data_IF_549092285623
#
_entry.id   IF_549092285623
#
_cell.length_a   1.000
_cell.length_b   1.000
_cell.length_c   1.000
_cell.angle_alpha   90.00
_cell.angle_beta   90.00
_cell.angle_gamma   90.00
#
_symmetry.space_group_name_H-M   'P 1'
#
loop_
_entity.id
_entity.type
_entity.pdbx_description
1 polymer ?
#
# COMPACT_ATOMS: atom_id res chain seq x y z
N UNK A 1 45.24 27.54 -9.07
CA UNK A 1 43.84 26.68 -8.95
C UNK A 1 43.32 27.16 -7.79
N UNK A 2 42.35 28.27 -7.93
CA UNK A 2 41.69 28.60 -6.88
C UNK A 2 40.29 28.26 -7.13
N UNK A 3 39.91 28.09 -8.67
CA UNK A 3 38.33 28.04 -9.12
C UNK A 3 37.41 26.34 -8.90
N UNK A 4 38.46 25.39 -8.53
CA UNK A 4 37.93 24.06 -7.98
C UNK A 4 37.20 23.66 -6.72
N UNK A 5 37.90 24.54 -6.26
CA UNK A 5 37.12 24.42 -4.64
C UNK A 5 35.96 25.25 -4.38
N UNK A 6 35.49 26.00 -5.24
CA UNK A 6 33.85 26.80 -5.11
C UNK A 6 32.96 26.12 -5.69
N UNK A 7 33.07 25.51 -6.50
CA UNK A 7 31.98 24.71 -7.58
C UNK A 7 31.54 23.41 -6.95
N UNK A 8 32.65 22.72 -5.92
CA UNK A 8 31.91 21.82 -5.02
C UNK A 8 31.09 22.29 -3.63
N UNK A 9 31.22 23.52 -3.35
CA UNK A 9 30.38 24.17 -2.16
C UNK A 9 28.90 24.71 -2.72
N UNK A 10 28.47 24.67 -3.92
CA UNK A 10 27.68 24.72 -4.95
C UNK A 10 26.50 23.56 -5.08
N UNK A 11 27.30 22.61 -4.85
CA UNK A 11 26.40 21.17 -5.28
C UNK A 11 25.97 20.48 -3.68
N UNK A 12 26.23 20.99 -2.79
CA UNK A 12 26.28 20.57 -1.40
C UNK A 12 24.84 21.33 -0.92
N UNK A 13 24.56 22.32 -1.19
CA UNK A 13 23.50 23.10 -0.97
C UNK A 13 22.35 22.73 -1.78
N UNK A 14 22.23 22.05 -3.17
CA UNK A 14 21.03 21.60 -3.94
C UNK A 14 20.43 20.31 -3.30
N UNK A 15 21.07 19.67 -2.57
CA UNK A 15 20.80 18.53 -2.21
C UNK A 15 19.60 18.56 -0.83
N UNK A 16 19.59 19.52 0.09
CA UNK A 16 18.36 19.77 1.21
C UNK A 16 16.97 19.78 0.86
N UNK A 17 16.92 20.19 -0.32
CA UNK A 17 15.52 20.38 -0.91
C UNK A 17 14.86 19.66 -1.57
N UNK A 18 14.33 18.28 -0.57
CA UNK A 18 13.98 17.04 -0.52
C UNK A 18 12.38 17.52 -0.22
N UNK A 19 11.47 18.04 -1.29
CA UNK A 19 10.27 18.32 -1.35
C UNK A 19 9.57 17.34 -0.66
N UNK A 20 9.20 16.91 0.64
CA UNK A 20 7.66 16.15 1.19
C UNK A 20 6.49 16.81 0.87
N UNK A 21 6.39 16.31 -0.67
CA UNK A 21 5.02 16.72 -0.52
C UNK A 21 4.23 15.51 -0.32
N UNK A 22 3.53 15.55 1.32
CA UNK A 22 2.28 14.84 1.69
C UNK A 22 1.33 14.46 0.36
N UNK A 23 1.28 13.29 -0.26
CA UNK A 23 0.19 13.15 -0.62
C UNK A 23 -0.95 13.00 -0.05
N UNK A 24 -2.25 13.55 -0.57
CA UNK A 24 -3.56 13.51 0.53
C UNK A 24 -4.19 11.75 0.10
N UNK A 25 -4.81 11.62 1.21
CA UNK A 25 -5.72 10.12 1.31
C UNK A 25 -6.75 10.45 0.18
N UNK A 26 -7.01 9.36 -0.89
CA UNK A 26 -8.11 9.30 -1.97
C UNK A 26 -8.99 9.70 -1.66
N UNK A 27 -10.56 10.14 -1.84
CA UNK A 27 -11.63 10.59 -1.09
C UNK A 27 -12.12 9.08 -1.67
N UNK A 28 -13.16 8.35 -0.58
CA UNK A 28 -13.52 7.27 -0.41
C UNK A 28 -12.92 5.87 0.09
N UNK A 29 -12.00 5.99 0.40
CA UNK A 29 -10.97 5.66 1.26
C UNK A 29 -11.16 5.72 2.50
N UNK A 30 -11.18 4.35 3.43
CA UNK A 30 -11.56 4.38 4.81
C UNK A 30 -10.26 3.73 5.52
N UNK A 31 -10.03 4.22 6.67
CA UNK A 31 -8.69 3.91 7.33
C UNK A 31 -8.76 2.30 8.06
N UNK A 32 -8.76 1.66 7.51
CA UNK A 32 -8.18 -0.07 8.78
C UNK A 32 -7.76 -0.12 9.96
N UNK A 33 -8.78 0.72 11.04
CA UNK A 33 -8.46 0.60 12.53
C UNK A 33 -7.96 -0.68 12.75
N UNK A 34 -6.51 -0.27 13.86
CA UNK A 34 -6.25 -1.85 14.34
C UNK A 34 -5.17 -2.40 13.70
N UNK A 35 -5.16 -1.71 11.94
CA UNK A 35 -3.72 -2.41 10.88
C UNK A 35 -2.96 -1.73 11.13
N UNK A 36 -2.32 -1.52 11.86
CA UNK A 36 -0.93 -0.76 11.58
C UNK A 36 0.50 -1.29 11.74
N UNK A 37 1.11 -1.67 10.80
CA UNK A 37 2.50 -2.11 10.65
C UNK A 37 3.76 -1.64 11.12
N UNK A 38 5.17 -1.95 11.23
CA UNK A 38 6.08 -1.78 11.35
C UNK A 38 6.63 -0.56 10.71
N UNK A 39 6.75 0.61 10.96
CA UNK A 39 7.84 1.72 9.85
C UNK A 39 6.59 2.78 9.90
N UNK A 40 5.36 2.75 10.27
CA UNK A 40 3.89 3.31 10.80
C UNK A 40 3.42 3.35 9.09
N UNK A 41 2.96 2.51 8.73
CA UNK A 41 2.39 1.77 7.07
C UNK A 41 0.95 1.99 7.79
N UNK A 42 -0.12 2.47 7.28
CA UNK A 42 -1.09 2.67 7.62
C UNK A 42 -2.30 1.95 6.49
N UNK A 43 -2.87 1.05 6.61
CA UNK A 43 -4.11 0.43 5.26
C UNK A 43 -5.62 1.12 5.46
N UNK A 44 -5.73 1.06 4.22
CA UNK A 44 -7.33 2.12 3.93
C UNK A 44 -7.65 0.83 2.45
N UNK A 45 -9.14 0.55 2.82
CA UNK A 45 -9.63 0.66 1.89
C UNK A 45 -10.76 0.94 1.32
N UNK A 46 -11.09 0.73 -0.13
CA UNK A 46 -12.01 1.57 -0.59
C UNK A 46 -13.26 0.88 -1.22
N UNK A 47 -14.26 0.40 -0.46
CA UNK A 47 -15.24 -0.30 -1.03
C UNK A 47 -15.93 -0.61 -2.24
N UNK A 48 -15.68 0.21 -2.93
CA UNK A 48 -16.67 0.28 -4.31
C UNK A 48 -15.84 -0.66 -4.82
N UNK A 49 -14.60 -0.37 -5.38
CA UNK A 49 -13.56 -0.73 -6.19
C UNK A 49 -12.81 -2.19 -5.62
N UNK A 50 -12.94 -2.33 -3.99
CA UNK A 50 -12.48 -3.32 -3.47
C UNK A 50 -10.47 -2.91 -3.51
N UNK A 51 -10.49 -2.21 -3.07
CA UNK A 51 -8.75 -1.40 -3.31
C UNK A 51 -8.74 -1.29 -1.96
N UNK A 52 -7.32 -1.87 -1.55
CA UNK A 52 -6.62 -1.39 -0.32
C UNK A 52 -5.28 -1.01 -0.31
N UNK A 53 -5.21 0.64 -0.08
CA UNK A 53 -3.99 1.11 -0.39
C UNK A 53 -2.77 1.65 1.43
N UNK A 54 -1.95 1.07 0.69
CA UNK A 54 -0.64 1.64 1.83
C UNK A 54 -0.23 3.02 2.03
N UNK A 55 -0.32 3.41 2.86
CA UNK A 55 -0.29 4.87 3.39
C UNK A 55 1.29 4.80 4.27
N UNK A 56 2.08 5.61 3.78
CA UNK A 56 3.60 5.04 4.73
C UNK A 56 4.28 6.58 4.86
N UNK A 57 4.30 7.55 5.53
CA UNK A 57 5.46 8.86 5.83
C UNK A 57 4.55 9.98 4.89
N UNK A 58 3.67 9.83 5.01
CA UNK A 58 2.96 11.07 3.74
C UNK A 58 2.73 11.15 2.41
N UNK A 59 2.99 9.23 2.03
CA UNK A 59 2.78 9.26 0.94
C UNK A 59 2.19 8.08 0.86
N UNK A 60 1.44 7.38 -0.95
CA UNK A 60 1.11 6.49 -1.04
C UNK A 60 1.99 5.55 -1.32
N UNK A 61 2.05 4.25 -0.12
CA UNK A 61 3.59 2.77 -1.00
C UNK A 61 2.78 2.15 -1.82
N UNK A 62 1.98 1.68 -1.94
CA UNK A 62 0.87 1.07 -3.10
C UNK A 62 -0.04 1.16 -3.12
N UNK A 63 -1.29 0.74 -4.57
CA UNK A 63 -2.39 0.37 -4.31
C UNK A 63 -2.84 -0.85 -5.04
N UNK A 64 -3.46 -1.83 -4.02
CA UNK A 64 -4.07 -2.76 -5.16
C UNK A 64 -5.68 -3.31 -4.94
N UNK A 65 -6.06 -3.33 -6.08
CA UNK A 65 -7.26 -3.57 -6.34
C UNK A 65 -7.62 -5.15 -6.26
N UNK A 66 -7.85 -6.25 -4.79
CA UNK A 66 -7.83 -7.46 -4.88
C UNK A 66 -8.53 -8.04 -6.29
N UNK A 67 -10.53 -7.69 -6.53
CA UNK A 67 -10.78 -8.68 -7.17
C UNK A 67 -10.38 -8.63 -8.73
N UNK A 68 -9.21 -7.54 -9.23
CA UNK A 68 -8.85 -7.46 -10.53
C UNK A 68 -7.76 -8.28 -10.52
N UNK A 69 -7.10 -8.45 -10.00
CA UNK A 69 -5.77 -9.77 -9.61
C UNK A 69 -6.24 -11.11 -9.86
N UNK A 70 -7.23 -11.16 -8.73
CA UNK A 70 -7.26 -11.97 -7.97
C UNK A 70 -8.60 -13.00 -8.66
N UNK A 71 -9.57 -12.27 -9.59
CA UNK A 71 -10.28 -12.81 -10.06
C UNK A 71 -11.49 -12.43 -9.25
N UNK A 72 -13.09 -12.79 -9.25
CA UNK A 72 -14.04 -12.96 -8.90
C UNK A 72 -13.91 -14.36 -7.94
N UNK A 73 -14.33 -14.32 -6.96
CA UNK A 73 -14.46 -15.63 -6.29
C UNK A 73 -15.75 -16.70 -6.91
N UNK A 74 -15.23 -17.95 -6.91
CA UNK A 74 -16.46 -18.94 -7.36
C UNK A 74 -17.88 -18.87 -6.27
N UNK A 75 -17.49 -18.66 -5.19
CA UNK A 75 -18.66 -18.83 -4.00
C UNK A 75 -18.68 -17.71 -3.60
N UNK A 76 -20.06 -17.30 -3.52
CA UNK A 76 -20.15 -16.20 -2.71
C UNK A 76 -20.32 -14.57 -3.33
N UNK A 77 -20.39 -13.42 -2.22
CA UNK A 77 -20.20 -12.30 -3.09
C UNK A 77 -18.79 -11.76 -2.98
N UNK A 78 -18.69 -11.07 -4.60
CA UNK A 78 -17.56 -10.64 -4.76
C UNK A 78 -16.70 -9.38 -4.15
N UNK A 79 -16.52 -9.62 -2.69
CA UNK A 79 -16.47 -8.54 -1.95
C UNK A 79 -15.01 -8.59 -0.55
N UNK A 80 -14.18 -7.66 -0.15
CA UNK A 80 -13.44 -8.05 0.44
C UNK A 80 -14.55 -8.37 1.77
N UNK A 81 -14.09 -9.26 2.44
CA UNK A 81 -14.73 -9.47 3.93
C UNK A 81 -14.22 -9.61 5.19
N UNK A 82 -12.93 -9.68 4.78
CA UNK A 82 -12.16 -9.93 6.04
C UNK A 82 -10.77 -9.00 5.51
N UNK A 83 -9.38 -8.77 6.36
CA UNK A 83 -8.20 -8.46 6.34
C UNK A 83 -7.34 -8.26 7.69
N UNK A 84 -6.75 -8.77 8.06
CA UNK A 84 -5.68 -9.18 8.85
C UNK A 84 -4.09 -9.05 8.42
N UNK A 85 -3.01 -8.52 9.34
CA UNK A 85 -2.12 -8.58 9.23
C UNK A 85 -1.90 -9.74 9.75
N UNK A 86 -0.50 -10.44 9.17
CA UNK A 86 -0.38 -12.26 9.56
C UNK A 86 1.77 -11.83 9.44
N UNK A 87 2.48 -11.53 10.35
CA UNK A 87 3.60 -11.53 9.79
C UNK A 87 4.17 -10.58 8.51
N UNK A 88 4.33 -10.57 7.51
CA UNK A 88 4.92 -9.84 6.38
C UNK A 88 3.79 -9.45 5.23
N UNK A 89 2.80 -10.15 6.03
CA UNK A 89 1.20 -9.77 4.94
C UNK A 89 0.03 -9.74 5.60
N UNK A 90 -0.47 -8.92 4.45
CA UNK A 90 -2.20 -8.84 4.59
C UNK A 90 -3.03 -10.05 4.01
N UNK A 91 -3.31 -10.98 4.73
CA UNK A 91 -4.25 -12.23 4.94
C UNK A 91 -5.48 -10.88 4.43
N UNK A 92 -6.14 -11.86 2.67
CA UNK A 92 -7.80 -10.88 2.78
C UNK A 92 -8.64 -12.02 2.89
N UNK A 93 -9.82 -11.81 2.95
CA UNK A 93 -11.07 -12.84 2.97
C UNK A 93 -11.60 -12.04 1.60
N UNK A 94 -11.75 -12.72 0.12
CA UNK A 94 -12.41 -11.84 -1.22
C UNK A 94 -13.83 -12.32 -1.59
N UNK A 95 -13.89 -13.30 -0.77
CA UNK A 95 -15.17 -14.78 -1.23
C UNK A 95 -15.62 -16.06 0.01
N UNK A 96 -16.29 -16.61 0.18
CA UNK A 96 -16.49 -17.86 0.74
C UNK A 96 -14.70 -18.68 1.24
N UNK A 97 -14.46 -19.03 0.15
CA UNK A 97 -13.68 -20.20 -0.01
C UNK A 97 -12.29 -19.20 -0.94
N UNK A 98 -12.16 -17.57 -0.57
CA UNK A 98 -11.46 -17.11 -1.68
C UNK A 98 -10.34 -16.29 -0.87
N UNK A 99 -9.06 -16.84 -0.93
CA UNK A 99 -8.31 -16.06 0.24
C UNK A 99 -7.32 -15.36 -1.15
N UNK A 100 -6.58 -13.87 -0.25
CA UNK A 100 -5.28 -13.33 -1.07
C UNK A 100 -4.03 -12.83 -0.19
N UNK A 101 -3.42 -13.17 -0.17
CA UNK A 101 -2.16 -12.55 0.81
C UNK A 101 -1.51 -10.58 -0.34
N UNK A 102 -1.45 -10.36 0.77
CA UNK A 102 -0.33 -9.11 -0.03
C UNK A 102 0.86 -8.65 0.62
N UNK A 103 2.21 -8.63 0.23
CA UNK A 103 3.49 -8.57 0.91
C UNK A 103 3.16 -6.90 1.22
N UNK A 104 3.44 -6.51 2.82
CA UNK A 104 3.30 -5.16 3.21
C UNK A 104 4.29 -4.31 2.73
N UNK A 105 5.46 -4.46 2.52
CA UNK A 105 6.05 -3.89 1.73
C UNK A 105 6.07 -3.51 0.55
N UNK A 106 6.01 -4.47 -0.49
CA UNK A 106 5.82 -4.67 -2.17
C UNK A 106 4.58 -4.23 -2.45
N UNK A 107 3.34 -4.44 -1.83
CA UNK A 107 2.23 -4.75 -2.16
C UNK A 107 2.03 -6.58 -3.22
N UNK A 108 3.11 -7.04 -3.58
CA UNK A 108 3.08 -8.04 -4.14
C UNK A 108 1.83 -8.68 -3.62
N UNK A 109 0.70 -9.18 -4.73
CA UNK A 109 -0.58 -9.89 -4.42
C UNK A 109 0.11 -11.29 -4.49
N UNK A 110 -0.45 -12.69 -3.86
CA UNK A 110 -0.68 -13.58 -4.27
C UNK A 110 -2.52 -14.32 -4.00
N UNK A 111 -2.59 -14.65 -5.12
CA UNK A 111 -4.25 -15.37 -4.63
C UNK A 111 -3.98 -16.71 -4.52
N UNK A 112 -4.90 -17.12 -2.94
CA UNK A 112 -4.88 -18.80 -2.91
C UNK A 112 -6.48 -19.36 -3.98
N UNK A 113 -6.15 -20.31 -3.29
CA UNK A 113 -7.17 -21.14 -4.04
C UNK A 113 -8.75 -20.41 -4.07
N UNK A 114 -9.80 -20.92 -5.25
CA UNK A 114 -10.96 -20.44 -4.52
C UNK A 114 -11.75 -21.87 -4.78
N UNK A 115 -11.40 -22.78 -3.90
CA UNK A 115 -12.37 -24.27 -3.41
C UNK A 115 -13.74 -24.14 -3.55
#
# INVERSE_FOLDING_TARGET
>A
MKFTKFIFFLILIFQLSFCQTNEKIPKGFAKLKGLEYVGKITFYLEKKTQTILAYQNGKIKWKKEVLKVCGKPTIGKSEIRDIRIENKYLKIVYGKHSFAEIEVETGKVTCDAQD
#
